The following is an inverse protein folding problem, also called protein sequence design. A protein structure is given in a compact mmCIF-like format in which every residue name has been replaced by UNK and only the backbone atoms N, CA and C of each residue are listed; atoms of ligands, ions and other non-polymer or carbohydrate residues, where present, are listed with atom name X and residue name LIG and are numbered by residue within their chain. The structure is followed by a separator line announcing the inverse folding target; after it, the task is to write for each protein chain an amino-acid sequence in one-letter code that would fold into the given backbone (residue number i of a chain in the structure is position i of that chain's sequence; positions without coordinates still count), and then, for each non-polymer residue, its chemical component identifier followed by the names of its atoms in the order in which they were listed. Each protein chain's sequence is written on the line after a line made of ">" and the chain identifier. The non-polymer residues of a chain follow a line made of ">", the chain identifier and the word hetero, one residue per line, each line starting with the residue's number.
data_IF_707932031629
#
_entry.id   IF_707932031629
#
_cell.length_a   1.000
_cell.length_b   1.000
_cell.length_c   1.000
_cell.angle_alpha   90.00
_cell.angle_beta   90.00
_cell.angle_gamma   90.00
#
_symmetry.space_group_name_H-M   'P 1'
#
loop_
_entity.id
_entity.type
_entity.pdbx_description
1 polymer ?
#
# COMPACT_ATOMS: atom_id res chain seq x y z
N UNK A 1 15.94 29.55 32.70
CA UNK A 1 14.63 28.61 32.65
C UNK A 1 13.24 28.68 32.02
N UNK A 2 12.66 30.03 31.85
CA UNK A 2 11.65 30.43 31.18
C UNK A 2 11.72 29.70 29.74
N UNK A 3 12.50 29.82 28.82
CA UNK A 3 12.88 29.23 27.94
C UNK A 3 12.50 27.70 27.68
N UNK A 4 12.54 26.93 28.59
CA UNK A 4 13.16 25.20 28.24
C UNK A 4 11.46 24.89 28.74
N UNK A 5 10.91 25.81 29.86
CA UNK A 5 9.22 25.27 30.08
C UNK A 5 8.63 25.63 28.95
N UNK A 6 8.84 26.66 28.13
CA UNK A 6 8.07 27.09 26.97
C UNK A 6 7.93 26.38 25.80
N UNK A 7 9.33 25.33 25.62
CA UNK A 7 9.99 24.37 25.07
C UNK A 7 8.97 23.25 25.08
N UNK A 8 9.10 22.63 26.27
CA UNK A 8 8.34 21.53 26.69
C UNK A 8 6.99 21.70 26.46
N UNK A 9 6.25 22.76 27.08
CA UNK A 9 4.77 22.88 26.97
C UNK A 9 4.87 22.71 25.53
N UNK A 10 5.28 23.36 24.27
CA UNK A 10 5.26 23.66 22.85
C UNK A 10 4.88 21.86 22.40
N UNK A 11 6.03 21.43 22.81
CA UNK A 11 6.19 19.65 22.51
C UNK A 11 5.35 18.71 22.93
N UNK A 12 4.32 18.66 24.53
CA UNK A 12 3.46 18.22 24.74
C UNK A 12 2.08 18.77 24.10
N UNK A 13 2.22 20.10 23.34
CA UNK A 13 0.59 20.37 22.95
C UNK A 13 0.47 19.70 21.50
N UNK A 14 1.56 19.87 20.90
CA UNK A 14 1.86 18.75 19.75
C UNK A 14 1.63 17.34 19.84
N UNK A 15 2.32 17.03 20.76
CA UNK A 15 2.27 15.54 20.92
C UNK A 15 0.70 15.05 21.13
N UNK A 16 0.19 15.59 21.90
CA UNK A 16 -1.47 15.96 22.58
C UNK A 16 -2.42 16.50 21.28
N UNK A 17 -1.93 16.83 20.60
CA UNK A 17 -2.68 17.23 18.97
C UNK A 17 -2.91 16.19 18.22
N UNK A 18 -1.62 15.73 17.95
CA UNK A 18 -1.19 14.31 17.12
C UNK A 18 -2.26 13.49 17.70
N UNK A 19 -2.02 12.84 19.28
CA UNK A 19 -2.85 11.74 19.40
C UNK A 19 -4.52 12.08 19.33
N UNK A 20 -4.79 13.67 19.21
CA UNK A 20 -6.19 14.08 19.21
C UNK A 20 -6.50 13.48 17.49
N UNK A 21 -5.98 13.82 16.81
CA UNK A 21 -5.99 13.50 15.36
C UNK A 21 -6.37 12.30 14.70
N UNK A 22 -5.21 11.09 15.95
CA UNK A 22 -5.21 10.12 15.37
C UNK A 22 -6.30 9.78 15.61
N UNK A 23 -6.92 9.55 17.18
CA UNK A 23 -8.27 9.01 17.27
C UNK A 23 -9.07 9.60 16.26
N UNK A 24 -9.09 10.67 16.03
CA UNK A 24 -10.57 11.10 15.37
C UNK A 24 -10.38 10.58 14.11
N UNK A 25 -9.83 10.08 13.36
CA UNK A 25 -9.30 9.43 11.94
C UNK A 25 -9.26 8.01 12.03
N UNK A 26 -9.33 7.80 13.33
CA UNK A 26 -9.77 6.10 13.43
C UNK A 26 -10.89 6.16 13.56
N UNK A 27 -11.55 7.25 14.14
CA UNK A 27 -13.41 6.42 14.56
C UNK A 27 -13.98 7.34 13.28
N UNK A 28 -13.18 7.89 12.22
CA UNK A 28 -13.61 8.21 10.91
C UNK A 28 -13.71 6.91 10.00
N UNK A 29 -12.82 6.31 10.50
CA UNK A 29 -12.73 5.11 9.65
C UNK A 29 -14.06 3.71 10.10
N UNK A 30 -14.33 3.77 11.06
CA UNK A 30 -14.81 2.93 12.06
C UNK A 30 -16.15 3.05 11.13
N UNK A 31 -16.77 4.24 11.00
CA UNK A 31 -18.08 4.89 10.90
C UNK A 31 -18.24 4.64 9.52
N UNK A 32 -17.46 5.18 8.64
CA UNK A 32 -16.89 4.82 7.50
C UNK A 32 -17.26 3.00 6.56
N UNK A 33 -16.52 2.03 7.52
CA UNK A 33 -16.89 0.80 6.88
C UNK A 33 -17.82 -0.09 7.46
N UNK A 34 -18.01 -0.77 6.10
CA UNK A 34 -19.14 -1.59 6.11
C UNK A 34 -18.94 -2.86 7.06
N UNK A 35 -19.80 -2.99 7.63
CA UNK A 35 -20.47 -4.09 8.43
C UNK A 35 -20.38 -5.33 7.75
N UNK A 36 -19.54 -6.59 8.14
CA UNK A 36 -19.58 -7.69 7.66
C UNK A 36 -20.84 -8.59 8.73
N UNK A 37 -21.68 -9.54 7.66
CA UNK A 37 -23.07 -9.90 8.43
C UNK A 37 -23.11 -11.50 8.02
N UNK A 38 -22.22 -12.00 6.93
CA UNK A 38 -22.19 -13.09 6.44
C UNK A 38 -20.91 -13.74 6.18
N UNK A 39 -20.87 -15.29 6.60
CA UNK A 39 -20.07 -15.58 6.04
C UNK A 39 -19.37 -15.72 5.26
N UNK A 40 -18.20 -15.58 5.34
CA UNK A 40 -17.30 -15.00 3.72
C UNK A 40 -15.55 -15.61 4.34
N UNK A 41 -15.22 -15.55 3.17
CA UNK A 41 -13.50 -15.17 2.78
C UNK A 41 -13.18 -14.10 1.91
N UNK A 42 -12.01 -13.38 2.86
CA UNK A 42 -11.52 -12.26 2.57
C UNK A 42 -10.08 -12.45 1.95
N UNK A 43 -10.01 -13.16 0.24
CA UNK A 43 -8.71 -13.74 -0.20
C UNK A 43 -7.40 -11.71 -0.23
N UNK A 44 -6.71 -12.20 0.16
CA UNK A 44 -5.67 -10.91 0.02
C UNK A 44 -6.26 -9.42 0.36
N UNK A 45 -6.83 -9.45 1.63
CA UNK A 45 -7.20 -8.56 2.12
C UNK A 45 -6.67 -7.48 2.75
N UNK A 46 -6.73 -6.16 3.07
CA UNK A 46 -5.47 -5.15 3.79
C UNK A 46 -6.09 -5.08 5.18
N UNK A 47 -5.33 -5.72 6.87
CA UNK A 47 -5.43 -5.09 8.01
C UNK A 47 -5.17 -3.50 8.10
N UNK A 48 -6.02 -2.88 8.53
CA UNK A 48 -5.78 -0.99 8.47
C UNK A 48 -5.44 -1.19 10.27
N UNK A 49 -6.41 -1.76 10.68
CA UNK A 49 -6.62 -1.55 11.85
C UNK A 49 -7.35 -2.48 12.85
N UNK A 50 -6.86 -2.79 14.51
CA UNK A 50 -6.79 -4.22 15.27
C UNK A 50 -7.12 -3.55 16.41
N UNK A 51 -8.21 -2.42 16.58
CA UNK A 51 -8.40 -2.44 17.80
C UNK A 51 -10.08 -2.82 18.82
N UNK A 52 -10.12 -2.48 19.89
CA UNK A 52 -11.46 -2.53 20.67
C UNK A 52 -12.24 -3.35 20.43
N UNK A 53 -11.60 -4.71 19.83
CA UNK A 53 -12.46 -5.97 19.02
C UNK A 53 -12.86 -6.11 18.12
N UNK A 54 -12.44 -5.10 17.06
CA UNK A 54 -12.95 -4.90 16.17
C UNK A 54 -11.84 -4.95 15.37
N UNK A 55 -11.68 -5.48 13.94
CA UNK A 55 -10.70 -5.71 12.87
C UNK A 55 -11.36 -4.57 11.71
N UNK A 56 -10.43 -3.78 10.88
CA UNK A 56 -11.31 -2.92 10.26
C UNK A 56 -9.85 -3.40 8.94
N UNK A 57 -10.55 -3.69 7.80
CA UNK A 57 -9.87 -4.19 6.63
C UNK A 57 -10.39 -3.67 5.19
N UNK A 58 -9.49 -3.66 4.21
CA UNK A 58 -9.73 -3.44 3.18
C UNK A 58 -9.77 -4.94 2.12
N UNK A 59 -11.08 -4.88 1.16
CA UNK A 59 -10.79 -5.63 0.04
C UNK A 59 -11.34 -5.12 -0.76
N UNK A 60 -11.15 -5.48 -2.46
CA UNK A 60 -11.92 -4.93 -3.22
C UNK A 60 -12.04 -3.28 -3.54
N UNK A 61 -11.50 -2.48 -2.90
CA UNK A 61 -11.68 -1.53 -2.97
C UNK A 61 -12.91 -1.04 -1.56
N UNK A 62 -13.38 -1.80 -1.00
CA UNK A 62 -14.48 -1.36 0.00
C UNK A 62 -13.56 -1.55 1.53
N UNK A 63 -13.59 -0.85 2.64
CA UNK A 63 -13.73 -0.90 3.70
C UNK A 63 -14.44 -1.92 4.56
N UNK A 64 -14.00 -2.70 5.03
CA UNK A 64 -14.95 -3.66 5.93
C UNK A 64 -14.25 -3.58 7.43
N UNK A 65 -15.36 -4.23 8.29
CA UNK A 65 -15.31 -4.47 9.82
C UNK A 65 -16.13 -5.34 10.28
N UNK A 66 -15.26 -6.14 11.06
CA UNK A 66 -15.69 -7.70 11.73
C UNK A 66 -15.40 -7.53 13.72
N UNK A 67 -16.24 -8.23 13.74
CA UNK A 67 -15.56 -8.56 15.76
C UNK A 67 -14.68 -9.67 15.34
N UNK A 68 -13.56 -9.27 16.38
CA UNK A 68 -12.38 -10.07 16.28
C UNK A 68 -11.79 -8.96 16.81
N UNK A 69 -10.56 -9.89 17.33
CA UNK A 69 -9.20 -8.84 17.60
C UNK A 69 -7.97 -10.17 17.35
N UNK A 70 -6.73 -9.66 16.83
CA UNK A 70 -5.44 -10.41 16.95
C UNK A 70 -4.59 -9.93 18.15
N UNK A 71 -4.19 -10.84 18.37
CA UNK A 71 -2.89 -11.45 19.30
C UNK A 71 -2.11 -9.98 19.49
N UNK A 72 -1.73 -9.45 18.30
CA UNK A 72 -0.58 -8.58 17.98
C UNK A 72 -1.36 -7.60 16.93
N UNK A 73 -0.71 -6.35 17.19
CA UNK A 73 -1.01 -5.07 16.54
C UNK A 73 -0.63 -5.42 15.08
N UNK A 74 -1.32 -6.02 14.22
CA UNK A 74 -0.74 -6.32 12.44
C UNK A 74 -1.47 -5.46 11.52
N UNK A 75 -0.45 -4.84 10.93
CA UNK A 75 -0.84 -4.34 9.62
C UNK A 75 -0.21 -5.28 8.24
N UNK A 76 -1.42 -5.37 7.34
CA UNK A 76 -0.52 -6.07 6.18
C UNK A 76 -1.43 -6.94 5.64
N UNK A 77 -1.27 -7.39 4.64
CA UNK A 77 -2.10 -8.21 3.64
C UNK A 77 -2.39 -9.67 4.35
N UNK A 78 -3.75 -10.35 4.08
CA UNK A 78 -4.04 -11.60 4.79
C UNK A 78 -5.22 -12.44 3.97
N UNK A 79 -5.64 -13.79 4.69
CA UNK A 79 -6.81 -14.17 4.21
C UNK A 79 -7.55 -14.18 5.13
N UNK A 80 -8.72 -13.42 5.35
CA UNK A 80 -9.44 -13.15 6.29
C UNK A 80 -10.88 -14.21 6.30
N UNK A 81 -11.32 -14.83 7.06
CA UNK A 81 -12.36 -16.20 7.39
C UNK A 81 -13.04 -15.46 8.27
N UNK A 82 -14.41 -15.17 7.68
CA UNK A 82 -15.85 -14.77 8.99
C UNK A 82 -17.22 -15.68 8.89
N UNK A 83 -17.59 -15.53 9.81
CA UNK A 83 -18.51 -16.37 10.27
C UNK A 83 -19.45 -15.62 10.98
N UNK A 84 -20.76 -15.47 9.73
CA UNK A 84 -21.60 -14.53 10.42
C UNK A 84 -20.97 -12.79 10.57
N UNK A 85 -20.60 -12.59 12.00
CA UNK A 85 -20.01 -11.03 12.09
C UNK A 85 -18.19 -11.16 12.46
N UNK A 86 -18.24 -12.58 13.18
CA UNK A 86 -16.27 -12.50 13.51
C UNK A 86 -15.97 -13.26 12.98
N UNK A 87 -14.50 -12.66 12.88
CA UNK A 87 -13.76 -13.60 12.58
C UNK A 87 -13.74 -14.64 13.19
N UNK A 88 -12.96 -15.72 12.45
CA UNK A 88 -12.70 -16.84 12.33
C UNK A 88 -11.20 -17.33 12.67
N UNK A 89 -10.67 -16.79 11.52
CA UNK A 89 -9.18 -17.14 11.36
C UNK A 89 -8.41 -16.04 10.27
N UNK A 90 -7.47 -15.89 10.22
CA UNK A 90 -7.08 -14.73 10.00
C UNK A 90 -5.54 -15.64 9.67
N UNK A 91 -5.33 -15.43 8.15
CA UNK A 91 -3.83 -16.12 7.65
C UNK A 91 -2.86 -15.19 7.26
N UNK A 92 -2.09 -14.49 8.04
CA UNK A 92 -1.42 -13.18 7.55
C UNK A 92 -0.34 -14.09 6.39
N UNK A 93 -0.11 -13.01 5.59
CA UNK A 93 0.73 -13.11 4.60
C UNK A 93 2.10 -12.03 4.09
N UNK A 94 2.72 -13.18 4.44
CA UNK A 94 4.33 -12.00 4.89
C UNK A 94 4.43 -11.09 3.16
N UNK A 95 5.55 -10.10 3.30
CA UNK A 95 6.18 -9.69 2.41
C UNK A 95 7.75 -10.68 1.61
N UNK A 96 7.12 -10.98 0.63
CA UNK A 96 7.89 -12.25 -0.07
C UNK A 96 9.32 -11.04 -0.52
N UNK A 97 8.94 -10.47 -1.82
CA UNK A 97 9.88 -9.92 -2.21
C UNK A 97 9.50 -8.32 -2.10
N UNK A 98 10.63 -7.16 -2.06
CA UNK A 98 10.83 -6.40 -2.57
C UNK A 98 11.58 -6.05 -3.94
N UNK A 99 11.50 -5.18 -4.25
CA UNK A 99 12.59 -4.38 -5.82
C UNK A 99 11.33 -3.48 -6.63
N UNK A 100 12.00 -2.97 -7.49
CA UNK A 100 11.27 -1.93 -8.50
C UNK A 100 10.57 -3.21 -9.47
N UNK A 101 9.35 -2.14 -9.63
CA UNK A 101 8.50 -3.06 -11.24
C UNK A 101 9.05 -2.00 -12.24
N UNK A 102 9.23 -3.23 -13.04
CA UNK A 102 9.90 -2.63 -14.73
C UNK A 102 8.94 -2.24 -15.43
N UNK A 103 8.20 -3.74 -15.82
CA UNK A 103 6.58 -3.34 -16.68
C UNK A 103 5.73 -4.79 -16.05
N UNK A 104 4.59 -4.46 -16.42
CA UNK A 104 3.59 -5.44 -15.99
C UNK A 104 2.72 -5.66 -17.33
N UNK A 105 2.12 -7.14 -17.27
CA UNK A 105 1.43 -7.32 -18.42
C UNK A 105 1.20 -8.54 -18.74
N UNK A 106 0.44 -9.25 -19.96
CA UNK A 106 0.35 -10.71 -19.98
C UNK A 106 0.42 -11.53 -18.88
N UNK A 107 -0.10 -11.45 -17.61
CA UNK A 107 -0.18 -11.99 -16.71
C UNK A 107 1.42 -12.29 -15.70
N UNK A 108 2.37 -11.37 -16.51
CA UNK A 108 3.41 -10.98 -15.33
C UNK A 108 4.26 -9.95 -14.84
N UNK A 109 5.02 -9.93 -14.37
CA UNK A 109 5.05 -8.70 -13.91
C UNK A 109 6.88 -8.50 -13.46
N UNK A 110 7.70 -7.95 -14.24
CA UNK A 110 8.93 -7.86 -14.69
C UNK A 110 9.41 -7.32 -13.30
N UNK A 111 10.38 -7.64 -12.37
CA UNK A 111 11.12 -6.80 -11.39
C UNK A 111 12.47 -6.72 -10.98
N UNK A 112 12.84 -5.56 -11.10
CA UNK A 112 14.30 -5.47 -10.55
C UNK A 112 15.25 -6.48 -9.97
N UNK A 113 16.08 -7.12 -10.71
CA UNK A 113 16.80 -8.07 -9.45
C UNK A 113 16.26 -10.00 -9.47
N UNK A 114 14.74 -9.56 -10.29
CA UNK A 114 13.99 -11.16 -9.81
C UNK A 114 13.69 -11.63 -11.37
N UNK A 115 13.67 -10.76 -12.08
CA UNK A 115 12.92 -10.86 -13.61
C UNK A 115 11.77 -10.95 -13.72
N UNK A 116 10.86 -12.17 -14.45
CA UNK A 116 9.51 -11.98 -14.58
C UNK A 116 8.89 -13.08 -13.46
N UNK A 117 7.72 -12.69 -12.91
CA UNK A 117 6.70 -13.30 -11.80
C UNK A 117 5.87 -13.45 -13.06
N UNK A 118 4.76 -14.35 -12.32
CA UNK A 118 3.37 -14.56 -12.64
C UNK A 118 2.72 -14.02 -11.91
N UNK A 119 1.59 -13.20 -12.61
CA UNK A 119 0.56 -12.94 -11.77
C UNK A 119 -0.55 -13.66 -10.93
N UNK A 120 -1.12 -13.62 -10.06
CA UNK A 120 -2.33 -14.42 -9.57
C UNK A 120 -3.82 -14.03 -10.47
N UNK A 121 -3.74 -12.66 -10.91
CA UNK A 121 -4.83 -12.01 -11.38
C UNK A 121 -4.46 -10.57 -12.03
N UNK A 122 -4.85 -10.59 -13.28
CA UNK A 122 -4.92 -8.90 -13.77
C UNK A 122 -5.09 -8.03 -12.96
N UNK A 123 -5.94 -8.40 -12.15
CA UNK A 123 -6.42 -7.27 -11.60
C UNK A 123 -6.39 -7.34 -9.63
N UNK A 124 -4.88 -7.21 -9.67
CA UNK A 124 -4.13 -7.35 -8.55
C UNK A 124 -4.56 -6.42 -7.10
N UNK A 125 -5.05 -6.34 -5.94
CA UNK A 125 -4.34 -5.28 -5.50
C UNK A 125 -3.19 -4.73 -5.12
N UNK A 126 -3.89 -3.18 -5.06
CA UNK A 126 -2.23 -2.46 -4.55
C UNK A 126 -2.66 -2.02 -3.19
N UNK A 127 -1.96 -1.64 -2.40
CA UNK A 127 -2.12 -1.34 -1.22
C UNK A 127 -0.86 -0.65 -0.83
N UNK A 128 -1.63 1.18 -1.06
CA UNK A 128 -0.89 2.00 -0.41
C UNK A 128 -0.95 2.56 0.48
N UNK A 129 0.11 2.69 1.64
CA UNK A 129 0.79 3.35 2.82
C UNK A 129 1.05 4.10 3.03
N UNK A 130 1.30 5.25 2.26
CA UNK A 130 1.95 6.24 2.39
C UNK A 130 1.32 7.54 2.53
N UNK A 131 -0.07 7.07 2.68
CA UNK A 131 -1.34 8.48 3.21
C UNK A 131 -1.35 7.87 4.55
N UNK A 132 -1.80 9.45 5.33
CA UNK A 132 -2.65 9.40 6.76
C UNK A 132 -3.71 7.62 7.22
N UNK A 133 -4.01 7.14 5.91
CA UNK A 133 -4.85 5.80 5.76
C UNK A 133 -4.39 4.63 4.74
N UNK A 134 -4.25 3.32 5.11
CA UNK A 134 -4.27 2.84 3.78
C UNK A 134 -5.05 2.74 3.05
N UNK A 135 -4.82 2.89 1.58
CA UNK A 135 -6.01 2.59 0.76
C UNK A 135 -5.78 1.43 -0.61
N UNK A 136 -6.74 0.98 -1.03
CA UNK A 136 -6.30 0.17 -2.35
C UNK A 136 -6.67 1.40 -3.69
N UNK A 137 -5.08 1.10 -4.19
CA UNK A 137 -5.39 1.65 -5.73
C UNK A 137 -5.26 1.00 -6.86
N UNK A 138 -5.19 1.16 -7.95
CA UNK A 138 -4.78 0.43 -9.17
C UNK A 138 -3.09 -0.11 -9.30
N UNK A 139 -2.76 -0.76 -10.12
CA UNK A 139 -1.65 -0.93 -9.91
C UNK A 139 -1.16 -0.24 -11.44
N UNK A 140 -2.14 0.75 -12.70
CA UNK A 140 -1.71 1.61 -13.38
C UNK A 140 -1.08 3.11 -12.35
N UNK A 141 -1.59 3.18 -11.18
CA UNK A 141 -1.55 4.08 -10.25
C UNK A 141 0.11 4.26 -9.77
N UNK A 142 0.66 3.05 -9.91
CA UNK A 142 2.37 2.96 -9.61
C UNK A 142 3.07 3.57 -10.48
N UNK A 143 4.43 3.80 -10.58
CA UNK A 143 5.21 4.78 -11.18
C UNK A 143 6.18 4.01 -11.16
N UNK A 144 6.47 3.34 -13.12
CA UNK A 144 6.96 1.98 -13.07
C UNK A 144 8.94 2.46 -13.17
N UNK A 145 9.36 1.92 -12.45
CA UNK A 145 10.54 2.15 -12.58
C UNK A 145 11.35 3.37 -11.59
N UNK A 146 10.51 3.88 -10.52
CA UNK A 146 10.68 4.94 -9.87
C UNK A 146 10.43 4.50 -8.29
N UNK A 147 9.97 3.45 -8.01
CA UNK A 147 9.57 3.35 -6.59
C UNK A 147 9.98 1.85 -6.20
N UNK A 148 10.19 1.64 -4.90
CA UNK A 148 10.56 0.55 -4.21
C UNK A 148 8.83 -0.19 -3.51
N UNK A 149 8.53 -1.08 -3.55
CA UNK A 149 7.21 -2.29 -3.62
C UNK A 149 7.78 -3.19 -2.81
N UNK A 150 6.59 -3.35 -1.82
CA UNK A 150 6.59 -4.94 -1.28
C UNK A 150 5.69 -6.09 -2.56
N UNK A 151 6.06 -6.95 -2.52
CA UNK A 151 5.35 -8.03 -3.51
C UNK A 151 4.83 -8.94 -2.67
N UNK A 152 3.89 -9.56 -2.68
CA UNK A 152 2.94 -10.86 -1.43
C UNK A 152 2.83 -11.97 -2.68
N UNK A 153 3.72 -13.18 -1.99
CA UNK A 153 3.52 -13.62 -3.11
C UNK A 153 2.37 -15.19 -2.52
N UNK A 154 1.99 -16.30 -3.90
CA UNK A 154 0.76 -17.07 -3.17
C UNK A 154 0.84 -18.31 -4.08
N UNK A 155 2.07 -19.59 -3.94
CA UNK A 155 2.26 -20.42 -4.62
C UNK A 155 3.24 -19.62 -5.67
N UNK A 156 4.48 -18.69 -5.46
CA UNK A 156 4.99 -18.30 -6.54
C UNK A 156 4.65 -17.64 -7.41
N UNK A 157 3.18 -17.18 -7.23
CA UNK A 157 2.35 -15.93 -8.10
C UNK A 157 2.00 -14.22 -7.11
N UNK A 158 2.54 -13.63 -8.28
CA UNK A 158 2.07 -12.17 -7.00
C UNK A 158 0.52 -12.46 -6.86
N UNK A 159 -0.02 -12.47 -5.49
CA UNK A 159 -1.81 -11.92 -5.27
C UNK A 159 -1.62 -10.48 -4.71
N UNK A 160 -0.54 -9.32 -4.10
CA UNK A 160 -0.83 -8.74 -3.97
C UNK A 160 0.08 -7.74 -3.55
N UNK A 161 0.31 -6.34 -3.79
CA UNK A 161 1.41 -5.58 -3.80
C UNK A 161 1.11 -4.51 -3.07
N UNK A 162 2.33 -3.84 -1.99
CA UNK A 162 1.94 -2.84 -1.07
C UNK A 162 3.07 -1.90 -1.15
N UNK A 163 2.30 -0.58 -1.22
CA UNK A 163 3.40 0.68 -1.40
C UNK A 163 3.87 1.21 0.02
N UNK A 164 4.68 0.87 0.90
CA UNK A 164 4.72 1.85 1.72
C UNK A 164 5.71 2.92 1.64
N UNK A 165 6.56 3.60 0.68
CA UNK A 165 7.09 4.34 0.56
C UNK A 165 6.78 5.16 -0.51
N UNK A 166 6.21 6.98 -0.76
CA UNK A 166 5.81 7.89 -1.68
C UNK A 166 6.90 7.78 -2.61
N UNK A 167 7.03 7.71 -3.86
CA UNK A 167 7.85 7.11 -5.33
C UNK A 167 8.53 8.67 -4.77
N UNK A 168 9.63 8.40 -4.93
CA UNK A 168 10.66 9.91 -4.68
C UNK A 168 11.35 10.25 -6.29
N UNK A 169 10.14 11.18 -6.34
CA UNK A 169 9.94 12.26 -7.55
C UNK A 169 11.12 12.78 -8.08
N UNK A 170 12.40 13.12 -7.46
CA UNK A 170 13.80 13.93 -7.87
C UNK A 170 14.33 12.83 -8.62
N UNK A 171 14.32 11.69 -9.23
CA UNK A 171 14.37 10.85 -10.43
C UNK A 171 13.34 10.14 -11.27
N UNK A 172 13.14 10.61 -11.91
CA UNK A 172 12.21 9.64 -13.05
C UNK A 172 12.97 9.05 -13.91
N UNK A 173 13.29 7.80 -13.60
CA UNK A 173 13.94 7.10 -14.83
C UNK A 173 13.12 6.62 -16.09
N UNK A 174 13.34 7.84 -17.33
CA UNK A 174 12.53 7.45 -18.88
C UNK A 174 13.31 6.41 -19.43
N UNK A 175 12.23 5.20 -19.36
CA UNK A 175 12.90 4.21 -20.45
C UNK A 175 12.37 4.66 -21.53
N UNK A 176 13.44 5.05 -22.70
CA UNK A 176 12.97 4.97 -23.92
C UNK A 176 13.14 3.77 -24.45
N UNK A 177 12.01 2.85 -25.02
CA UNK A 177 12.16 1.49 -25.83
C UNK A 177 12.23 2.28 -27.08
N UNK A 178 13.57 2.33 -27.76
CA UNK A 178 13.87 2.76 -29.26
C UNK A 178 13.52 1.44 -30.17
N UNK A 179 12.28 1.74 -30.96
CA UNK A 179 11.85 0.75 -31.54
C UNK A 179 12.56 1.06 -33.54
N UNK A 180 13.58 1.40 -33.19
CA UNK A 180 14.69 1.41 -34.78
C UNK A 180 13.98 3.07 -35.39
N UNK A 181 12.96 3.98 -34.73
CA UNK A 181 12.82 5.17 -35.11
C UNK A 181 13.15 6.22 -34.78
N UNK A 182 14.11 7.06 -35.31
CA UNK A 182 15.15 8.11 -34.88
C UNK A 182 14.09 9.32 -34.32
N UNK A 183 12.91 9.18 -33.52
CA UNK A 183 12.11 10.00 -33.27
C UNK A 183 12.12 9.85 -31.45
N UNK A 184 13.34 10.22 -30.75
CA UNK A 184 12.93 10.88 -29.59
C UNK A 184 11.79 11.96 -29.20
N UNK A 185 10.96 11.15 -27.98
CA UNK A 185 9.97 11.85 -27.53
C UNK A 185 10.35 13.06 -26.93
N UNK A 186 9.71 14.62 -27.24
CA UNK A 186 9.75 15.98 -26.33
C UNK A 186 9.66 15.68 -25.46
N UNK A 187 10.27 15.20 -24.49
CA UNK A 187 9.91 15.24 -22.96
C UNK A 187 9.61 16.60 -22.94
N UNK A 188 8.44 17.19 -22.38
CA UNK A 188 8.57 19.01 -22.17
C UNK A 188 8.37 18.63 -20.83
N UNK A 189 9.64 19.01 -19.81
CA UNK A 189 10.09 18.89 -18.55
C UNK A 189 8.92 19.55 -18.09
N UNK A 190 8.32 19.19 -17.19
CA UNK A 190 7.00 19.56 -15.93
C UNK A 190 8.35 20.54 -14.86
N UNK A 191 8.37 21.63 -14.50
CA UNK A 191 8.85 22.33 -13.73
C UNK A 191 9.53 21.59 -12.65
N UNK A 192 10.73 21.47 -12.32
CA UNK A 192 11.21 20.85 -10.96
C UNK A 192 11.57 19.60 -10.93
N UNK A 193 11.23 18.74 -12.28
CA UNK A 193 12.02 17.04 -12.31
C UNK A 193 13.12 17.60 -12.86
N UNK A 194 14.69 16.79 -12.26
CA UNK A 194 16.14 16.34 -12.98
C UNK A 194 15.27 15.45 -13.94
N UNK A 195 15.29 15.34 -15.50
CA UNK A 195 15.27 14.13 -16.33
C UNK A 195 16.47 13.57 -16.24
N UNK A 196 16.89 12.53 -16.34
CA UNK A 196 18.26 12.40 -16.93
C UNK A 196 17.67 11.62 -18.25
N UNK A 197 18.33 11.79 -19.52
CA UNK A 197 17.65 10.25 -20.63
C UNK A 197 19.55 10.16 -20.24
N UNK A 198 18.88 8.57 -20.66
CA UNK A 198 20.71 7.60 -20.69
C UNK A 198 20.74 7.55 -22.11
N UNK A 199 21.29 7.72 -22.80
CA UNK A 199 20.78 7.58 -24.36
C UNK A 199 21.70 5.58 -24.15
N UNK A 200 21.20 4.86 -24.50
CA UNK A 200 21.58 3.57 -24.60
C UNK A 200 21.42 3.14 -25.58
#
# INVERSE_FOLDING_TARGET
>A
MVWIMLAITMVCVVIVFAIVMAQKEKGTLVKQARAVTKDMVYENAYIVSNDDGRLIFICDGELYRAKGTMEENFTGVCDIEISGSKVKKIQIKPDDISGVMLSYGDGTMQIAGQGDIPMQSDKLPVYDETGTSPKEIAVSDLIIGSETLSYILDSGRICAIVRRQAPDLTYIRVLIKNDGKDAFPTIAAAAAANFYVDDA
#
